data_IF_728297995200
#
_entry.id   IF_728297995200
#
_cell.length_a   1.000
_cell.length_b   1.000
_cell.length_c   1.000
_cell.angle_alpha   90.00
_cell.angle_beta   90.00
_cell.angle_gamma   90.00
#
_symmetry.space_group_name_H-M   'P 1'
#
loop_
_entity.id
_entity.type
_entity.pdbx_description
1 polymer ?
#
# COMPACT_ATOMS: atom_id res chain seq x y z
N UNK A 1 -15.10 14.01 16.45
CA UNK A 1 -15.19 13.77 17.72
C UNK A 1 -15.08 12.23 17.87
N UNK A 2 -13.46 11.61 19.22
CA UNK A 2 -13.53 9.97 19.02
C UNK A 2 -15.14 9.26 18.77
N UNK A 3 -14.77 8.60 18.06
CA UNK A 3 -15.77 7.30 18.22
C UNK A 3 -16.19 6.63 19.70
N UNK A 4 -16.86 6.47 20.05
CA UNK A 4 -17.43 5.92 21.33
C UNK A 4 -17.04 4.77 21.33
N UNK A 5 -15.79 4.10 21.48
CA UNK A 5 -15.70 2.61 21.96
C UNK A 5 -15.99 2.39 23.47
N UNK A 6 -16.47 1.33 23.70
CA UNK A 6 -16.91 1.21 24.93
C UNK A 6 -15.69 0.37 26.01
N UNK A 7 -15.70 0.77 26.77
CA UNK A 7 -14.71 0.77 27.75
C UNK A 7 -14.65 -0.45 28.22
N UNK A 8 -15.20 -1.70 28.30
CA UNK A 8 -14.67 -3.16 28.40
C UNK A 8 -15.70 -4.44 27.27
N UNK A 9 -15.16 -5.00 27.29
CA UNK A 9 -15.48 -5.88 26.09
C UNK A 9 -15.33 -7.72 26.99
N UNK A 10 -16.77 -7.25 27.81
CA UNK A 10 -16.24 -8.44 28.88
C UNK A 10 -17.50 -9.58 28.17
N UNK A 11 -18.09 -9.49 26.71
CA UNK A 11 -19.09 -10.61 26.58
C UNK A 11 -19.51 -11.22 24.76
N UNK A 12 -18.06 -10.89 23.99
CA UNK A 12 -17.81 -11.65 23.33
C UNK A 12 -17.00 -12.41 22.75
N UNK A 13 -17.09 -13.46 22.76
CA UNK A 13 -16.50 -14.67 21.96
C UNK A 13 -16.10 -14.21 21.12
N UNK A 14 -14.92 -15.21 20.53
CA UNK A 14 -13.89 -15.16 19.28
C UNK A 14 -15.49 -15.64 18.15
N UNK A 15 -16.31 -16.37 18.78
CA UNK A 15 -17.50 -17.27 17.96
C UNK A 15 -18.48 -16.08 17.99
N UNK A 16 -18.62 -15.08 18.53
CA UNK A 16 -19.89 -14.51 17.96
C UNK A 16 -19.45 -12.94 17.09
N UNK A 17 -17.90 -12.98 17.07
CA UNK A 17 -17.54 -11.43 16.69
C UNK A 17 -17.65 -12.28 15.39
N UNK A 18 -17.01 -14.08 14.56
CA UNK A 18 -16.66 -14.49 13.88
C UNK A 18 -18.40 -14.90 12.99
N UNK A 19 -19.59 -14.95 13.78
CA UNK A 19 -20.78 -14.95 13.15
C UNK A 19 -21.56 -13.70 13.04
N UNK A 20 -20.68 -13.04 13.65
CA UNK A 20 -21.95 -11.51 13.20
C UNK A 20 -21.02 -10.98 11.98
N UNK A 21 -19.84 -10.96 11.42
CA UNK A 21 -19.43 -10.84 10.37
C UNK A 21 -18.44 -11.93 9.30
N UNK A 22 -18.36 -13.32 8.55
CA UNK A 22 -17.66 -14.02 8.02
C UNK A 22 -17.22 -12.90 6.92
N UNK A 23 -17.14 -12.13 6.82
CA UNK A 23 -17.02 -11.16 5.62
C UNK A 23 -15.47 -10.07 6.46
N UNK A 24 -15.64 -9.28 7.89
CA UNK A 24 -14.76 -9.02 7.84
C UNK A 24 -13.42 -9.61 9.06
N UNK A 25 -13.87 -10.51 9.93
CA UNK A 25 -13.18 -11.41 10.63
C UNK A 25 -12.76 -12.98 10.54
N UNK A 26 -12.13 -13.13 9.36
CA UNK A 26 -11.14 -14.56 8.83
C UNK A 26 -10.59 -14.98 9.97
N UNK A 27 -10.69 -16.16 9.92
CA UNK A 27 -9.93 -16.83 11.05
C UNK A 27 -8.78 -16.55 10.74
N UNK A 28 -7.98 -16.11 12.08
CA UNK A 28 -6.52 -15.45 11.82
C UNK A 28 -6.02 -16.01 13.33
N UNK A 29 -6.50 -17.54 13.63
CA UNK A 29 -6.01 -18.58 14.87
C UNK A 29 -4.51 -18.71 13.57
N UNK A 30 -4.24 -18.78 12.63
CA UNK A 30 -2.90 -19.41 11.64
C UNK A 30 -1.88 -18.85 11.70
N UNK A 31 -2.59 -16.82 11.69
CA UNK A 31 -1.54 -15.71 11.35
C UNK A 31 -0.58 -15.37 12.68
N UNK A 32 0.69 -14.63 12.12
CA UNK A 32 1.61 -14.31 13.43
C UNK A 32 0.99 -13.69 14.58
N UNK A 33 1.29 -13.42 16.09
CA UNK A 33 0.66 -12.88 16.98
C UNK A 33 0.38 -11.26 16.91
N UNK A 34 1.26 -10.55 15.80
CA UNK A 34 1.58 -9.54 15.91
C UNK A 34 0.20 -8.83 14.78
N UNK A 35 -0.53 -9.95 13.84
CA UNK A 35 -1.67 -9.81 12.75
C UNK A 35 -2.54 -10.60 13.43
N UNK A 36 -2.78 -10.82 14.00
CA UNK A 36 -3.88 -11.88 14.76
C UNK A 36 -4.41 -10.35 15.75
N UNK A 37 -5.70 -10.56 15.79
CA UNK A 37 -6.90 -9.40 16.17
C UNK A 37 -8.10 -9.95 17.20
N UNK A 38 -8.28 -9.92 18.07
CA UNK A 38 -9.30 -10.52 19.04
C UNK A 38 -10.09 -9.53 20.19
N UNK A 39 -11.06 -9.47 19.79
CA UNK A 39 -12.13 -8.90 20.70
C UNK A 39 -11.60 -8.51 22.15
N UNK A 40 -11.58 -7.13 22.47
CA UNK A 40 -10.91 -6.90 24.18
C UNK A 40 -9.60 -7.12 24.18
N UNK A 41 -8.73 -7.35 23.19
CA UNK A 41 -7.51 -6.99 22.76
C UNK A 41 -7.32 -5.82 21.92
N UNK A 42 -6.19 -4.84 22.24
CA UNK A 42 -6.13 -3.49 21.78
C UNK A 42 -5.52 -3.94 19.63
N UNK A 43 -6.86 -3.25 19.10
CA UNK A 43 -6.32 -3.38 17.72
C UNK A 43 -5.07 -2.92 17.24
N UNK A 44 -4.07 -3.45 16.72
CA UNK A 44 -2.91 -2.44 16.25
C UNK A 44 -2.95 -2.83 14.65
N UNK A 45 -2.53 -1.98 14.31
CA UNK A 45 -2.57 -1.45 12.53
C UNK A 45 -1.11 -1.51 12.57
N UNK A 46 -0.43 -2.54 11.65
CA UNK A 46 1.07 -2.13 11.24
C UNK A 46 1.06 -1.85 9.38
N UNK A 47 1.74 -1.37 9.35
CA UNK A 47 2.22 -0.30 7.99
C UNK A 47 4.32 -0.61 7.42
N UNK A 48 4.21 -0.82 6.39
CA UNK A 48 5.74 -0.70 6.02
C UNK A 48 5.80 0.70 6.13
N UNK A 49 6.80 1.08 7.24
CA UNK A 49 7.64 2.14 7.20
C UNK A 49 8.77 2.62 6.71
N UNK A 50 8.94 1.78 5.48
CA UNK A 50 10.42 2.16 4.77
C UNK A 50 11.49 1.68 5.72
N UNK A 51 11.59 1.43 6.44
CA UNK A 51 12.50 1.16 7.45
C UNK A 51 13.17 2.56 7.56
N UNK A 52 12.42 3.27 8.64
CA UNK A 52 13.22 4.43 9.18
C UNK A 52 13.89 4.56 9.62
N UNK A 53 14.23 3.52 10.37
CA UNK A 53 15.55 3.64 11.47
C UNK A 53 16.68 2.62 11.05
N UNK A 54 16.52 2.38 9.52
CA UNK A 54 17.89 1.60 9.23
C UNK A 54 18.86 3.07 8.07
N UNK A 55 19.74 3.43 8.37
CA UNK A 55 20.80 3.97 7.27
C UNK A 55 20.83 3.65 6.09
N UNK A 56 20.63 2.19 5.95
CA UNK A 56 21.11 1.87 4.78
C UNK A 56 19.53 1.55 4.14
N UNK A 57 18.50 2.04 4.46
CA UNK A 57 16.97 2.26 3.84
C UNK A 57 16.27 0.97 3.69
N UNK A 58 15.62 0.48 2.87
CA UNK A 58 14.43 -0.03 2.93
C UNK A 58 15.14 -1.92 2.66
N UNK A 59 15.16 -2.75 3.38
CA UNK A 59 14.99 -4.20 3.91
C UNK A 59 14.78 -4.43 2.34
N UNK A 60 13.67 -4.88 2.07
CA UNK A 60 12.63 -5.15 0.78
C UNK A 60 13.55 -4.84 -0.46
N UNK A 61 14.18 -3.57 -0.81
CA UNK A 61 14.70 -3.46 -1.80
C UNK A 61 16.20 -3.45 -1.58
N UNK A 62 17.13 -3.60 -0.80
CA UNK A 62 18.27 -4.76 -0.48
C UNK A 62 18.62 -5.82 -1.09
N UNK A 63 17.18 -7.10 0.07
CA UNK A 63 17.12 -8.24 -0.36
C UNK A 63 16.62 -8.78 -2.06
N UNK A 64 16.06 -7.50 -2.59
CA UNK A 64 14.96 -8.03 -4.01
C UNK A 64 16.46 -8.64 -5.07
N UNK A 65 15.85 -9.84 -5.24
CA UNK A 65 16.84 -10.62 -6.39
C UNK A 65 17.02 -9.79 -7.97
N UNK A 66 15.42 -9.29 -7.93
CA UNK A 66 15.34 -9.13 -9.68
C UNK A 66 15.37 -7.44 -9.50
N UNK A 67 15.68 -7.13 -8.24
CA UNK A 67 15.96 -5.38 -8.23
C UNK A 67 14.23 -4.75 -8.98
N UNK A 68 13.33 -5.52 -8.68
CA UNK A 68 11.91 -4.87 -9.06
C UNK A 68 11.60 -4.10 -8.12
N UNK A 69 11.72 -3.99 -6.47
CA UNK A 69 11.70 -2.93 -5.68
C UNK A 69 13.21 -1.94 -5.88
N UNK A 70 12.85 -1.04 -5.86
CA UNK A 70 14.19 0.73 -6.16
C UNK A 70 13.00 1.96 -5.28
N UNK A 71 13.61 2.88 -4.20
CA UNK A 71 13.29 3.76 -4.26
C UNK A 71 13.41 5.06 -5.30
N UNK A 72 12.43 5.65 -5.49
CA UNK A 72 11.83 6.97 -6.24
C UNK A 72 11.60 8.10 -5.78
N UNK A 73 12.75 8.88 -5.95
CA UNK A 73 12.47 10.50 -5.24
C UNK A 73 11.00 11.39 -6.29
N UNK A 74 10.70 12.19 -5.91
CA UNK A 74 9.75 12.93 -6.53
C UNK A 74 10.39 13.66 -7.82
N UNK A 75 11.92 14.19 -7.74
CA UNK A 75 12.73 14.99 -8.64
C UNK A 75 12.82 14.01 -9.74
N UNK A 76 13.40 11.89 -9.66
CA UNK A 76 13.51 11.48 -10.35
C UNK A 76 12.30 10.83 -10.99
N UNK A 77 10.93 11.02 -10.55
CA UNK A 77 9.61 10.51 -11.13
C UNK A 77 9.10 12.26 -12.17
N UNK A 78 9.97 13.57 -11.65
CA UNK A 78 9.52 14.13 -12.72
C UNK A 78 10.50 14.07 -13.69
N UNK A 79 11.81 13.89 -13.37
CA UNK A 79 12.73 13.46 -14.65
C UNK A 79 12.16 12.08 -15.56
N UNK A 80 11.87 11.06 -14.88
CA UNK A 80 11.47 9.84 -15.93
C UNK A 80 10.35 10.02 -16.80
N UNK A 81 9.16 11.32 -16.00
CA UNK A 81 7.94 11.70 -16.68
C UNK A 81 8.68 12.23 -18.14
N UNK A 82 9.61 13.74 -17.73
CA UNK A 82 9.44 14.37 -18.59
C UNK A 82 10.24 13.83 -19.99
N UNK A 83 11.23 12.82 -19.81
CA UNK A 83 12.13 11.94 -20.68
C UNK A 83 10.85 10.83 -21.67
N UNK A 84 10.00 10.29 -21.15
CA UNK A 84 8.41 9.87 -21.46
C UNK A 84 7.87 10.56 -22.90
N UNK A 85 7.85 11.86 -22.03
CA UNK A 85 7.39 12.99 -22.89
C UNK A 85 8.14 13.72 -24.40
N UNK A 86 9.82 13.73 -24.04
CA UNK A 86 10.60 13.51 -24.82
C UNK A 86 10.53 12.87 -25.78
N UNK A 87 10.45 11.74 -25.49
CA UNK A 87 10.41 10.57 -26.73
C UNK A 87 9.33 10.34 -27.31
N UNK A 88 8.12 10.51 -26.67
CA UNK A 88 6.75 10.13 -27.14
C UNK A 88 6.91 11.62 -28.31
N UNK A 89 7.02 12.47 -28.11
CA UNK A 89 7.46 13.88 -29.00
C UNK A 89 8.20 13.34 -30.15
N UNK A 90 9.19 12.94 -29.74
CA UNK A 90 10.44 12.47 -30.65
C UNK A 90 9.88 11.44 -31.71
N UNK A 91 8.89 10.34 -31.38
CA UNK A 91 8.53 9.35 -31.99
C UNK A 91 7.04 9.46 -32.59
N UNK A 92 6.22 10.68 -32.51
CA UNK A 92 4.98 10.69 -32.71
C UNK A 92 4.81 10.54 -34.57
N UNK A 93 4.60 9.96 -35.13
CA UNK A 93 4.27 10.29 -36.68
C UNK A 93 3.72 11.41 -36.76
N UNK A 94 3.97 11.99 -38.14
CA UNK A 94 3.82 13.32 -38.77
C UNK A 94 2.71 13.37 -38.64
N UNK A 95 1.53 14.27 -38.09
CA UNK A 95 0.10 14.47 -38.47
C UNK A 95 -0.06 15.20 -40.30
N UNK A 96 -0.71 14.40 -41.23
CA UNK A 96 -0.52 15.21 -42.57
C UNK A 96 -1.15 16.64 -42.51
N UNK A 97 -1.21 17.03 -42.68
CA UNK A 97 -1.05 18.78 -42.98
C UNK A 97 -2.35 18.88 -43.80
N UNK A 98 -3.85 17.83 -43.89
CA UNK A 98 -4.68 17.79 -45.16
C UNK A 98 -5.64 17.65 -44.42
N UNK A 99 -6.09 18.14 -43.17
CA UNK A 99 -7.37 18.61 -42.47
C UNK A 99 -7.19 19.92 -42.69
N UNK A 100 -7.52 20.67 -43.84
CA UNK A 100 -8.23 22.33 -44.00
C UNK A 100 -9.61 22.23 -44.02
N UNK A 101 -10.22 22.45 -43.18
CA UNK A 101 -11.61 22.50 -43.64
C UNK A 101 -11.94 23.49 -44.61
N UNK A 102 -12.62 22.34 -45.69
CA UNK A 102 -13.34 23.37 -46.44
C UNK A 102 -14.45 24.04 -46.37
#
# INVERSE_FOLDING_TARGET
GPINAPVYYEHFSFNDAVARDIRTAPNNMDVHNMLAWQPGVKAIAIKCDLCYFRSEGPACVQTCPTKTLFIISDKGLEQANRHKREIAMANSPAVPREIQIK
#
